data_IF_250323124629
#
_entry.id   IF_250323124629
#
_cell.length_a   1.000
_cell.length_b   1.000
_cell.length_c   1.000
_cell.angle_alpha   90.00
_cell.angle_beta   90.00
_cell.angle_gamma   90.00
#
_symmetry.space_group_name_H-M   'P 1'
#
loop_
_entity.id
_entity.type
_entity.pdbx_description
1 polymer ?
#
# COMPACT_ATOMS: atom_id res chain seq x y z
N UNK A 1 -0.28 0.18 -20.94
CA UNK A 1 0.98 0.75 -21.00
C UNK A 1 1.75 -0.60 -20.07
N UNK A 2 2.67 -1.44 -20.61
CA UNK A 2 3.30 -2.36 -19.69
C UNK A 2 4.43 -2.22 -19.02
N UNK A 3 3.90 -1.66 -17.79
CA UNK A 3 5.46 -1.77 -16.49
C UNK A 3 6.16 -2.35 -16.23
N UNK A 4 7.72 -2.59 -16.91
CA UNK A 4 8.49 -3.15 -16.37
C UNK A 4 8.95 -3.49 -15.21
N UNK A 5 9.09 -4.66 -14.44
CA UNK A 5 9.89 -4.76 -13.23
C UNK A 5 11.15 -5.50 -13.50
N UNK A 6 12.49 -4.48 -13.89
CA UNK A 6 13.79 -5.03 -14.15
C UNK A 6 14.26 -5.31 -12.74
N UNK A 7 15.18 -6.40 -12.72
CA UNK A 7 16.08 -6.69 -11.60
C UNK A 7 18.14 -6.79 -12.12
N UNK A 8 18.56 -5.90 -11.13
CA UNK A 8 19.83 -5.66 -11.31
C UNK A 8 21.20 -6.33 -9.89
N UNK A 9 21.83 -6.82 -10.39
CA UNK A 9 22.83 -6.93 -9.05
C UNK A 9 23.46 -5.75 -8.51
N UNK A 10 23.99 -5.86 -7.53
CA UNK A 10 24.67 -4.43 -6.52
C UNK A 10 25.48 -4.15 -7.85
N UNK A 11 26.06 -4.85 -8.14
CA UNK A 11 27.23 -3.99 -9.29
C UNK A 11 26.50 -3.71 -10.51
N UNK A 12 25.64 -3.53 -10.56
CA UNK A 12 24.46 -3.08 -11.82
C UNK A 12 24.57 -3.88 -13.04
N UNK A 13 25.04 -5.30 -12.81
CA UNK A 13 24.87 -6.43 -13.88
C UNK A 13 23.14 -6.62 -14.13
N UNK A 14 22.67 -7.12 -15.80
CA UNK A 14 21.56 -6.84 -15.61
C UNK A 14 21.35 -8.44 -14.77
N UNK A 15 20.04 -8.88 -14.42
CA UNK A 15 19.25 -10.35 -13.96
C UNK A 15 18.16 -10.98 -14.57
N UNK A 16 17.45 -9.65 -15.05
CA UNK A 16 16.02 -10.01 -15.59
C UNK A 16 15.34 -9.09 -15.66
N UNK A 17 14.35 -9.54 -16.88
CA UNK A 17 12.88 -7.98 -16.63
C UNK A 17 11.53 -9.54 -16.79
N UNK A 18 10.59 -8.44 -16.01
CA UNK A 18 9.12 -9.19 -16.04
C UNK A 18 8.06 -8.54 -16.35
N UNK A 19 7.18 -8.43 -16.89
CA UNK A 19 6.15 -7.56 -16.67
C UNK A 19 5.85 -7.47 -15.39
N UNK A 20 5.26 -6.28 -14.93
CA UNK A 20 4.43 -5.98 -13.78
C UNK A 20 2.98 -6.86 -14.22
N UNK A 21 2.97 -7.82 -13.09
CA UNK A 21 1.64 -8.44 -12.82
C UNK A 21 2.08 -10.22 -13.75
N UNK A 22 0.73 -10.46 -14.12
CA UNK A 22 0.76 -11.89 -14.57
C UNK A 22 0.85 -11.81 -16.32
N UNK A 23 0.96 -10.61 -16.39
CA UNK A 23 0.66 -10.56 -18.53
C UNK A 23 -0.51 -11.09 -18.41
N UNK A 24 -1.44 -11.55 -18.45
CA UNK A 24 -2.68 -12.47 -18.56
C UNK A 24 -3.47 -10.98 -18.55
N UNK A 25 -4.23 -10.67 -16.88
CA UNK A 25 -4.68 -9.72 -16.45
C UNK A 25 -3.87 -8.00 -15.84
N UNK A 26 -5.01 -7.05 -16.20
CA UNK A 26 -4.87 -6.12 -15.53
C UNK A 26 -3.92 -5.64 -14.82
N UNK A 27 -2.77 -5.11 -14.54
CA UNK A 27 -1.93 -4.95 -13.16
C UNK A 27 -2.24 -3.23 -13.24
N UNK A 28 -2.54 -2.69 -12.10
CA UNK A 28 -2.56 -1.35 -11.89
C UNK A 28 -1.23 -0.66 -10.81
N UNK A 29 -0.05 -0.40 -11.67
CA UNK A 29 0.88 0.22 -10.79
C UNK A 29 0.25 1.94 -10.33
N UNK A 30 -0.12 2.12 -9.14
CA UNK A 30 -1.02 3.50 -9.02
C UNK A 30 -0.52 3.63 -7.13
N UNK A 31 -0.56 4.76 -7.08
CA UNK A 31 0.09 5.26 -5.42
C UNK A 31 -1.36 4.92 -4.94
N UNK A 32 -0.89 4.59 -3.76
CA UNK A 32 -2.37 4.34 -2.60
C UNK A 32 -2.67 5.58 -2.60
N UNK A 33 -2.56 6.37 -2.38
CA UNK A 33 -3.25 7.95 -2.24
C UNK A 33 -4.33 8.56 -3.23
N UNK A 34 -3.35 7.80 -4.58
CA UNK A 34 -4.86 7.86 -6.19
C UNK A 34 -5.37 7.08 -6.00
N UNK A 35 -5.19 5.57 -6.12
CA UNK A 35 -6.16 4.65 -5.81
C UNK A 35 -7.22 4.56 -4.57
N UNK A 36 -6.73 5.58 -2.96
CA UNK A 36 -7.66 5.45 -2.14
C UNK A 36 -8.50 6.84 -2.77
N UNK A 37 -8.25 7.66 -3.14
CA UNK A 37 -9.09 8.94 -3.59
C UNK A 37 -9.93 8.56 -5.16
N UNK A 38 -9.73 7.68 -5.64
CA UNK A 38 -10.36 7.11 -6.65
C UNK A 38 -11.64 6.10 -6.22
N UNK A 39 -10.92 5.67 -5.19
CA UNK A 39 -12.31 4.33 -4.58
C UNK A 39 -13.15 5.22 -3.67
N UNK A 40 -12.76 6.09 -3.50
CA UNK A 40 -13.67 7.26 -2.39
C UNK A 40 -14.69 7.95 -2.93
N UNK A 41 -14.29 8.25 -4.19
CA UNK A 41 -14.82 8.95 -5.36
C UNK A 41 -16.19 7.95 -5.61
N UNK A 42 -15.99 6.87 -6.28
CA UNK A 42 -16.51 6.27 -6.23
C UNK A 42 -17.52 5.56 -5.72
N UNK A 43 -17.54 5.55 -4.15
CA UNK A 43 -18.23 5.11 -2.95
C UNK A 43 -19.74 6.39 -2.79
N UNK A 44 -18.76 7.74 -3.01
CA UNK A 44 -20.15 9.04 -2.87
C UNK A 44 -21.04 8.28 -4.22
N UNK A 45 -20.35 8.13 -5.49
CA UNK A 45 -21.30 7.92 -6.87
C UNK A 45 -22.52 6.57 -6.51
N UNK A 46 -22.00 6.24 -5.69
CA UNK A 46 -23.01 5.20 -5.03
C UNK A 46 -24.01 5.34 -4.36
N UNK A 47 -23.36 6.93 -3.57
CA UNK A 47 -24.66 7.16 -2.60
C UNK A 47 -24.07 6.14 -1.02
N UNK A 48 -23.09 5.69 -1.04
CA UNK A 48 -22.76 4.90 0.05
C UNK A 48 -22.52 6.16 1.43
N UNK A 49 -23.02 6.74 2.54
CA UNK A 49 -22.10 6.81 3.57
C UNK A 49 -21.03 6.21 3.83
N UNK A 50 -20.53 7.32 4.03
CA UNK A 50 -18.65 6.84 4.96
C UNK A 50 -18.49 8.07 6.14
N UNK A 51 -18.63 7.64 6.82
CA UNK A 51 -18.13 8.96 8.53
C UNK A 51 -16.66 8.46 8.44
N UNK A 52 -15.93 9.79 8.23
CA UNK A 52 -14.31 10.09 8.36
C UNK A 52 -14.30 10.21 10.47
N UNK A 53 -13.16 10.39 10.72
CA UNK A 53 -12.91 10.54 12.02
C UNK A 53 -13.68 9.71 13.26
N UNK A 54 -14.26 8.19 12.80
CA UNK A 54 -14.91 7.56 13.40
C UNK A 54 -13.76 6.40 13.77
N UNK A 55 -13.21 6.46 15.50
CA UNK A 55 -11.80 5.87 15.71
C UNK A 55 -13.17 4.53 16.73
N UNK A 56 -12.80 3.68 16.01
CA UNK A 56 -13.54 2.07 17.21
C UNK A 56 -12.80 2.33 17.90
N UNK A 57 -12.95 2.15 19.13
CA UNK A 57 -12.45 1.82 20.28
C UNK A 57 -12.75 0.08 20.56
N UNK A 58 -14.10 -0.49 20.27
CA UNK A 58 -14.35 -1.95 20.78
C UNK A 58 -15.07 -2.44 20.08
N UNK A 59 -15.01 -3.94 19.46
CA UNK A 59 -16.27 -4.42 19.26
C UNK A 59 -16.88 -5.43 20.20
N UNK A 60 -17.81 -5.72 19.62
CA UNK A 60 -19.39 -6.65 20.39
C UNK A 60 -20.30 -7.30 19.03
N UNK A 61 -20.65 -8.69 19.89
CA UNK A 61 -21.68 -9.44 19.09
C UNK A 61 -22.46 -9.85 20.11
N UNK A 62 -23.79 -9.67 19.97
CA UNK A 62 -24.65 -10.72 20.92
C UNK A 62 -25.63 -11.65 19.60
N UNK A 63 -26.69 -12.44 20.41
CA UNK A 63 -26.99 -12.85 19.82
C UNK A 63 -27.81 -12.82 18.57
N UNK A 64 -28.71 -11.31 18.41
CA UNK A 64 -29.31 -10.73 17.44
C UNK A 64 -28.98 -9.60 16.88
N UNK A 65 -27.18 -9.26 17.10
CA UNK A 65 -27.01 -7.41 16.58
C UNK A 65 -25.41 -8.13 16.85
N UNK A 66 -24.89 -7.64 16.33
CA UNK A 66 -23.21 -6.77 16.10
C UNK A 66 -22.85 -5.67 15.88
N UNK A 67 -21.95 -5.10 16.77
CA UNK A 67 -21.77 -3.36 16.49
C UNK A 67 -19.86 -3.39 17.29
N UNK A 68 -20.18 -1.66 17.37
CA UNK A 68 -18.58 -1.21 17.51
C UNK A 68 -19.08 -0.02 19.05
N UNK A 69 -18.18 0.18 19.80
CA UNK A 69 -18.01 1.24 20.45
C UNK A 69 -16.84 2.59 19.62
N UNK A 70 -17.35 3.53 19.40
CA UNK A 70 -16.57 4.59 18.97
C UNK A 70 -16.07 5.31 19.93
N UNK A 71 -14.38 6.07 19.99
CA UNK A 71 -14.00 7.15 20.77
C UNK A 71 -15.37 7.87 21.58
N UNK A 72 -14.92 8.01 22.73
CA UNK A 72 -16.43 8.63 22.92
C UNK A 72 -17.27 7.91 23.84
N UNK A 73 -17.47 6.83 23.91
CA UNK A 73 -18.41 5.33 24.24
C UNK A 73 -19.20 5.44 23.19
N UNK A 74 -20.17 6.16 22.09
CA UNK A 74 -20.92 5.75 21.13
C UNK A 74 -21.16 4.40 20.75
N UNK A 75 -22.25 3.97 21.00
CA UNK A 75 -23.06 2.54 20.18
C UNK A 75 -23.33 2.53 19.21
N UNK A 76 -22.61 1.99 18.27
CA UNK A 76 -23.22 1.82 16.53
C UNK A 76 -23.30 -0.42 16.52
N UNK A 77 -24.89 -0.11 16.21
CA UNK A 77 -25.12 -1.71 15.76
C UNK A 77 -25.38 -2.25 13.87
N UNK A 78 -25.63 -2.93 13.82
CA UNK A 78 -25.48 -3.81 12.62
C UNK A 78 -25.77 -5.24 12.86
N UNK A 79 -26.49 -5.57 11.67
CA UNK A 79 -26.49 -7.16 11.32
C UNK A 79 -25.49 -7.76 10.84
N UNK A 80 -24.31 -7.14 10.34
CA UNK A 80 -22.92 -7.44 10.26
C UNK A 80 -22.01 -6.61 10.39
N UNK A 81 -20.87 -7.13 11.15
CA UNK A 81 -19.52 -5.99 11.25
C UNK A 81 -18.65 -6.47 10.47
N UNK A 82 -18.12 -5.53 9.46
CA UNK A 82 -16.77 -6.30 8.28
C UNK A 82 -15.38 -5.32 9.34
N UNK A 83 -14.92 -6.19 9.97
CA UNK A 83 -13.31 -5.77 10.63
C UNK A 83 -12.67 -5.29 9.19
N UNK A 84 -12.14 -4.53 8.97
CA UNK A 84 -11.10 -3.67 8.01
C UNK A 84 -10.29 -2.93 8.44
N UNK A 85 -9.60 -3.12 9.46
CA UNK A 85 -9.00 -2.25 10.79
C UNK A 85 -7.42 -2.49 10.81
N UNK A 86 -7.09 -3.54 10.18
CA UNK A 86 -5.53 -3.41 9.25
C UNK A 86 -4.54 -3.94 10.29
N UNK A 87 -3.42 -3.81 10.55
CA UNK A 87 -2.60 -4.16 12.11
C UNK A 87 -2.84 -3.64 13.05
N UNK A 88 -2.58 -4.31 13.68
CA UNK A 88 -3.11 -3.55 15.49
C UNK A 88 -4.81 -3.41 15.35
N UNK A 89 -5.74 -4.60 14.95
CA UNK A 89 -7.14 -4.52 14.48
C UNK A 89 -7.45 -4.67 15.94
N UNK A 90 -8.62 -4.17 16.48
CA UNK A 90 -9.26 -4.41 18.00
C UNK A 90 -10.16 -5.29 17.70
N UNK A 91 -10.60 -5.91 16.49
CA UNK A 91 -11.84 -7.32 16.33
C UNK A 91 -10.93 -8.63 16.84
N UNK A 92 -9.42 -8.42 17.30
CA UNK A 92 -9.03 -9.68 17.39
C UNK A 92 -9.34 -10.25 18.47
N UNK A 93 -9.43 -9.23 19.86
CA UNK A 93 -9.58 -10.13 21.16
C UNK A 93 -11.28 -10.69 20.86
N UNK A 94 -12.06 -10.61 19.94
CA UNK A 94 -13.47 -10.59 20.16
C UNK A 94 -13.19 -11.97 19.36
N UNK A 95 -12.52 -12.27 18.27
CA UNK A 95 -12.49 -12.82 16.96
C UNK A 95 -11.77 -14.46 17.44
N UNK A 96 -10.65 -13.92 17.96
CA UNK A 96 -9.66 -15.22 18.81
C UNK A 96 -9.42 -15.50 20.01
N UNK A 97 -10.21 -14.58 20.81
CA UNK A 97 -9.56 -14.43 22.75
C UNK A 97 -8.63 -14.13 22.47
N UNK A 98 -7.32 -13.77 21.90
CA UNK A 98 -5.96 -12.97 22.19
C UNK A 98 -5.41 -12.27 21.03
N UNK A 99 -4.43 -11.02 21.19
CA UNK A 99 -3.67 -10.51 20.14
C UNK A 99 -2.90 -11.10 20.00
N UNK A 100 -2.55 -12.11 18.98
CA UNK A 100 -0.44 -12.02 17.98
C UNK A 100 0.05 -11.25 18.50
N UNK A 101 1.00 -11.33 18.84
CA UNK A 101 2.11 -10.46 19.31
C UNK A 101 2.57 -11.08 18.37
N UNK A 102 3.20 -9.30 17.24
CA UNK A 102 3.99 -9.66 16.26
C UNK A 102 5.52 -9.77 16.47
N UNK A 103 5.82 -11.06 16.05
CA UNK A 103 7.84 -11.49 15.53
C UNK A 103 8.55 -10.56 14.74
N UNK A 104 9.68 -10.09 15.75
CA UNK A 104 10.30 -9.32 14.43
C UNK A 104 10.77 -9.93 13.28
N UNK A 105 10.58 -9.70 12.48
CA UNK A 105 11.38 -10.28 11.47
C UNK A 105 12.55 -10.03 11.05
N UNK A 106 13.70 -9.20 12.20
CA UNK A 106 14.78 -8.97 11.66
C UNK A 106 15.26 -7.63 10.79
N UNK A 107 14.62 -7.36 9.85
CA UNK A 107 14.52 -6.80 8.70
C UNK A 107 13.46 -4.91 8.39
N UNK A 108 14.17 -4.31 8.46
CA UNK A 108 12.97 -3.02 8.06
C UNK A 108 13.39 -2.47 6.72
N UNK A 109 12.08 -1.45 6.65
CA UNK A 109 11.72 -1.40 5.28
C UNK A 109 12.01 -0.28 5.40
N UNK A 110 12.49 0.67 4.36
CA UNK A 110 13.05 1.85 4.35
C UNK A 110 12.03 2.60 2.81
N UNK A 111 10.97 3.54 3.05
CA UNK A 111 10.27 3.96 1.56
C UNK A 111 10.28 5.11 1.30
N UNK A 112 10.63 5.97 0.64
CA UNK A 112 10.39 7.17 0.46
C UNK A 112 9.49 7.39 -0.86
N UNK A 113 8.80 8.86 -1.13
CA UNK A 113 8.34 8.89 -2.63
C UNK A 113 8.91 10.64 -2.50
N UNK A 114 9.27 10.93 -3.49
CA UNK A 114 9.49 12.55 -4.51
C UNK A 114 8.78 12.44 -5.53
N UNK A 115 8.74 14.26 -5.80
CA UNK A 115 8.24 14.99 -7.17
C UNK A 115 9.57 14.30 -8.05
N UNK A 116 8.99 13.79 -9.21
CA UNK A 116 9.93 13.70 -10.16
C UNK A 116 11.11 14.46 -10.47
N UNK A 117 10.46 15.86 -10.65
CA UNK A 117 11.27 16.86 -11.33
C UNK A 117 11.94 17.39 -10.88
N UNK A 118 11.92 17.38 -9.16
CA UNK A 118 13.09 17.58 -8.09
C UNK A 118 14.17 16.31 -8.68
N UNK A 119 14.36 15.76 -8.40
CA UNK A 119 15.25 14.36 -8.08
C UNK A 119 15.85 14.19 -9.65
N UNK A 120 14.98 14.52 -11.04
CA UNK A 120 15.55 14.48 -12.43
C UNK A 120 16.35 16.09 -12.35
N UNK A 121 16.94 17.26 -11.61
CA UNK A 121 17.84 18.23 -11.64
C UNK A 121 19.03 17.29 -11.08
N UNK A 122 19.12 16.12 -10.18
CA UNK A 122 20.38 15.68 -10.32
C UNK A 122 20.96 14.83 -11.26
N UNK A 123 22.12 15.24 -11.77
CA UNK A 123 22.16 14.63 -13.29
C UNK A 123 23.05 12.65 -13.42
N UNK A 124 23.10 12.38 -11.85
CA UNK A 124 23.19 10.84 -12.19
C UNK A 124 21.48 10.22 -11.98
N UNK A 125 20.94 10.52 -10.84
CA UNK A 125 19.65 10.21 -11.36
C UNK A 125 18.93 10.77 -12.73
N UNK A 126 18.84 11.70 -13.07
CA UNK A 126 18.38 11.93 -14.59
C UNK A 126 19.52 10.73 -15.55
N UNK A 127 20.76 10.48 -15.47
CA UNK A 127 20.56 9.44 -16.28
C UNK A 127 20.12 8.44 -16.19
N UNK A 128 19.81 7.69 -14.77
CA UNK A 128 19.18 6.33 -15.01
C UNK A 128 17.61 6.26 -15.36
N UNK A 129 16.66 7.61 -15.32
CA UNK A 129 15.54 7.77 -15.97
C UNK A 129 15.50 8.15 -17.29
N UNK A 130 16.80 8.38 -18.07
CA UNK A 130 16.70 9.03 -19.35
C UNK A 130 15.97 7.61 -20.42
N UNK A 131 15.70 7.80 -21.26
CA UNK A 131 14.56 6.72 -22.20
C UNK A 131 13.91 5.52 -21.92
N UNK A 132 14.34 5.53 -20.24
CA UNK A 132 13.32 4.54 -19.71
C UNK A 132 12.03 4.60 -19.76
N UNK A 133 11.05 3.82 -20.18
CA UNK A 133 10.17 4.23 -19.41
C UNK A 133 9.09 3.81 -18.55
N UNK A 134 7.87 4.24 -17.88
CA UNK A 134 7.37 3.60 -16.68
C UNK A 134 7.95 2.23 -16.18
N UNK A 135 8.82 2.43 -15.32
CA UNK A 135 9.63 0.97 -14.67
C UNK A 135 9.57 1.06 -13.54
N UNK A 136 9.45 -0.33 -12.70
CA UNK A 136 10.03 -0.54 -11.35
C UNK A 136 11.32 -1.06 -11.82
N UNK A 137 12.61 -0.87 -10.73
CA UNK A 137 13.83 -1.52 -11.06
C UNK A 137 14.39 -2.05 -10.02
N UNK A 138 14.61 -2.99 -9.52
CA UNK A 138 14.90 -3.54 -8.28
C UNK A 138 16.79 -3.99 -8.01
N UNK A 139 16.97 -3.83 -7.03
CA UNK A 139 18.61 -4.22 -7.34
C UNK A 139 18.92 -4.72 -5.79
N UNK A 140 19.72 -5.60 -5.80
CA UNK A 140 19.53 -6.80 -5.10
C UNK A 140 21.08 -7.10 -4.37
N UNK A 141 21.59 -6.52 -2.94
CA UNK A 141 22.77 -6.94 -2.54
C UNK A 141 23.19 -6.92 -1.25
N UNK A 142 24.08 -7.38 -0.51
CA UNK A 142 23.84 -8.30 0.30
C UNK A 142 23.69 -7.24 1.56
N UNK A 143 22.42 -8.01 2.14
CA UNK A 143 21.92 -7.28 3.11
C UNK A 143 21.20 -6.26 3.40
N UNK A 144 20.81 -6.21 1.36
CA UNK A 144 19.90 -4.81 1.58
C UNK A 144 19.40 -5.54 0.23
N UNK A 145 18.20 -5.07 -0.51
CA UNK A 145 17.45 -4.94 -1.48
C UNK A 145 16.89 -3.19 -1.44
N UNK A 146 17.43 -3.03 -2.73
CA UNK A 146 16.31 -1.27 -3.30
C UNK A 146 16.01 -1.34 -3.81
N UNK A 147 14.85 -1.18 -4.33
CA UNK A 147 13.96 -0.37 -5.45
C UNK A 147 13.59 0.69 -6.21
N UNK A 148 13.06 1.02 -6.93
CA UNK A 148 13.08 2.39 -7.26
C UNK A 148 12.21 1.95 -8.88
N UNK A 149 11.57 3.28 -8.58
CA UNK A 149 9.73 2.67 -9.41
C UNK A 149 9.73 4.56 -10.17
N UNK A 150 9.63 4.40 -11.40
CA UNK A 150 9.27 5.53 -12.06
C UNK A 150 7.62 5.22 -13.01
N UNK A 151 6.74 6.17 -12.22
CA UNK A 151 5.59 5.78 -12.81
C UNK A 151 4.99 7.05 -13.49
N UNK A 152 4.51 7.11 -14.64
CA UNK A 152 3.43 8.11 -15.06
C UNK A 152 4.11 9.76 -14.96
N UNK A 153 5.25 9.60 -15.19
CA UNK A 153 6.29 10.83 -14.94
C UNK A 153 6.23 11.54 -13.86
N UNK A 154 5.32 10.89 -12.61
CA UNK A 154 5.24 12.22 -11.20
C UNK A 154 6.36 11.88 -10.13
N UNK A 155 6.14 10.49 -9.91
CA UNK A 155 6.97 9.87 -8.53
C UNK A 155 8.23 9.13 -8.84
N UNK A 156 8.92 9.34 -8.22
CA UNK A 156 10.04 8.44 -7.91
C UNK A 156 10.04 7.65 -6.56
N UNK A 157 9.67 6.64 -6.10
CA UNK A 157 10.04 5.95 -4.73
C UNK A 157 11.14 5.14 -4.59
N UNK A 158 12.31 5.02 -3.60
CA UNK A 158 13.05 4.52 -3.12
C UNK A 158 12.67 3.89 -1.74
#
# INVERSE_FOLDING_TARGET
MVALLCALSDDGSWIGAWPLGDGQNASLPVNCSELNTLLWEYTQELGIPIDFSAVVDDYFETDNEAGIILTGGQKLTADIVVAADRVGSKSWSLVLGEKDVAISSEFAYYRAAFPAGEALKNPIIAKQCENQPDRASMHIGPGAVWSWEKLNGKYAIY
#
